data_IF_320694740760
#
_entry.id   IF_320694740760
#
_cell.length_a   1.000
_cell.length_b   1.000
_cell.length_c   1.000
_cell.angle_alpha   90.00
_cell.angle_beta   90.00
_cell.angle_gamma   90.00
#
_symmetry.space_group_name_H-M   'P 1'
#
loop_
_entity.id
_entity.type
_entity.pdbx_description
1 polymer ?
#
# COMPACT_ATOMS: atom_id res chain seq x y z
N UNK A 1 12.43 21.64 -10.13
CA UNK A 1 10.62 22.47 -10.19
C UNK A 1 9.47 20.99 -9.59
N UNK A 2 8.71 21.64 -8.92
CA UNK A 2 8.38 19.94 -8.36
C UNK A 2 6.39 20.70 -8.48
N UNK A 3 6.13 20.04 -9.41
CA UNK A 3 4.52 19.85 -10.42
C UNK A 3 3.23 19.90 -8.83
N UNK A 4 3.17 19.18 -7.63
CA UNK A 4 2.99 19.00 -6.80
C UNK A 4 2.77 20.15 -5.89
N UNK A 5 3.72 21.05 -5.69
CA UNK A 5 3.63 22.24 -5.07
C UNK A 5 2.87 23.24 -6.09
N UNK A 6 2.63 23.03 -7.15
CA UNK A 6 1.78 24.13 -7.87
C UNK A 6 0.56 23.97 -7.83
N UNK A 7 -0.11 25.69 -7.59
CA UNK A 7 -1.85 25.78 -7.56
C UNK A 7 -2.35 24.82 -8.64
N UNK A 8 -3.42 25.35 -9.03
CA UNK A 8 -3.95 24.15 -9.95
C UNK A 8 -4.09 24.76 -11.06
N UNK A 9 -4.33 26.40 -11.22
CA UNK A 9 -4.10 27.44 -12.54
C UNK A 9 -2.67 27.40 -12.69
N UNK A 10 -1.51 27.37 -11.89
CA UNK A 10 -0.23 27.29 -12.73
C UNK A 10 -0.22 25.78 -13.25
N UNK A 11 -0.30 24.81 -12.67
CA UNK A 11 -0.11 23.58 -12.49
C UNK A 11 -1.05 23.05 -14.27
N UNK A 12 -2.54 23.88 -14.27
CA UNK A 12 -3.08 23.47 -15.92
C UNK A 12 -2.53 24.12 -17.04
N UNK A 13 -1.71 25.59 -16.59
CA UNK A 13 -0.91 26.21 -17.15
C UNK A 13 0.52 25.21 -17.64
N UNK A 14 0.96 24.92 -17.05
CA UNK A 14 2.62 24.25 -16.82
C UNK A 14 2.39 22.89 -17.81
N UNK A 15 1.25 22.20 -18.24
CA UNK A 15 0.74 20.93 -19.01
C UNK A 15 -0.15 21.53 -20.54
N UNK A 16 -0.67 22.50 -20.62
CA UNK A 16 -1.40 22.45 -21.32
C UNK A 16 -0.35 22.78 -22.72
N UNK A 17 -0.90 22.02 -23.74
CA UNK A 17 -0.74 22.20 -25.10
C UNK A 17 0.62 21.35 -25.87
N UNK A 18 0.88 20.64 -24.05
CA UNK A 18 2.11 19.47 -24.03
C UNK A 18 2.27 18.13 -24.51
N UNK A 19 2.85 17.10 -25.28
CA UNK A 19 2.87 15.89 -24.87
C UNK A 19 3.32 15.54 -23.73
N UNK A 20 2.86 15.37 -22.68
CA UNK A 20 3.05 14.72 -21.40
C UNK A 20 3.01 13.34 -20.89
N UNK A 21 4.17 12.95 -20.18
CA UNK A 21 3.97 11.95 -20.20
C UNK A 21 4.53 11.24 -18.75
N UNK A 22 3.28 10.88 -17.83
CA UNK A 22 3.75 10.18 -16.61
C UNK A 22 3.76 8.55 -16.33
N UNK A 23 5.11 8.72 -15.49
CA UNK A 23 5.60 7.35 -15.10
C UNK A 23 4.96 6.98 -13.74
N UNK A 24 3.98 6.21 -13.72
CA UNK A 24 3.47 5.64 -12.92
C UNK A 24 2.50 4.86 -12.58
N UNK A 25 1.85 4.08 -12.24
CA UNK A 25 0.38 3.56 -12.50
C UNK A 25 -0.32 3.26 -11.15
N UNK A 26 -0.48 4.15 -9.91
CA UNK A 26 -1.15 4.20 -8.81
C UNK A 26 -1.66 5.57 -8.48
N UNK A 27 -2.35 5.99 -7.09
CA UNK A 27 -2.68 7.20 -7.12
C UNK A 27 -2.51 8.39 -7.93
N UNK A 28 -1.07 8.93 -7.75
CA UNK A 28 -0.51 10.22 -7.83
C UNK A 28 -0.70 9.80 -9.41
N UNK A 29 -0.21 9.41 -10.34
CA UNK A 29 -0.15 8.86 -11.24
C UNK A 29 -1.46 8.96 -11.66
N UNK A 30 -2.18 8.68 -11.61
CA UNK A 30 -3.52 7.97 -12.32
C UNK A 30 -4.37 9.31 -11.88
N UNK A 31 -4.12 10.42 -10.88
CA UNK A 31 -4.63 11.70 -10.91
C UNK A 31 -3.65 12.87 -11.82
N UNK A 32 -2.60 12.62 -11.54
CA UNK A 32 -1.93 13.62 -12.79
C UNK A 32 -2.03 13.14 -14.49
N UNK A 33 -2.25 12.03 -14.45
CA UNK A 33 -2.61 11.78 -16.02
C UNK A 33 -4.15 11.97 -16.51
N UNK A 34 -5.55 12.36 -15.37
CA UNK A 34 -6.46 12.74 -15.17
C UNK A 34 -6.42 14.27 -15.09
N UNK A 35 -5.35 14.77 -14.76
CA UNK A 35 -5.69 16.71 -14.94
C UNK A 35 -5.14 16.78 -16.49
N UNK A 36 -4.12 16.40 -16.51
CA UNK A 36 -3.66 16.50 -18.37
C UNK A 36 -4.40 15.92 -19.55
N UNK A 37 -5.08 14.95 -18.77
CA UNK A 37 -6.60 14.54 -19.76
C UNK A 37 -7.61 15.52 -20.23
N UNK A 38 -7.73 16.11 -18.97
CA UNK A 38 -8.65 17.35 -18.94
C UNK A 38 -8.32 18.26 -19.23
N UNK A 39 -6.67 19.16 -19.05
CA UNK A 39 -6.62 20.41 -20.35
C UNK A 39 -6.30 20.07 -21.52
N UNK A 40 -5.60 18.87 -21.88
CA UNK A 40 -5.02 18.90 -23.34
C UNK A 40 -6.25 17.83 -24.21
N UNK A 41 -6.72 17.08 -23.44
CA UNK A 41 -7.78 15.93 -24.12
C UNK A 41 -7.28 15.17 -25.03
N UNK A 42 -8.27 15.08 -26.66
CA UNK A 42 -7.42 13.83 -27.41
C UNK A 42 -6.22 14.65 -28.32
N UNK A 43 -6.23 15.94 -28.55
CA UNK A 43 -5.00 16.84 -29.34
C UNK A 43 -3.78 16.69 -28.46
N UNK A 44 -3.59 16.68 -27.29
CA UNK A 44 -2.26 16.26 -26.93
C UNK A 44 -2.33 15.50 -25.54
N UNK A 45 -2.57 14.55 -26.19
CA UNK A 45 -2.73 13.27 -25.23
C UNK A 45 -2.00 12.62 -23.68
N UNK A 46 -2.11 12.25 -22.79
CA UNK A 46 -1.20 11.80 -21.91
C UNK A 46 -0.51 10.33 -21.72
N UNK A 47 0.50 10.17 -21.97
CA UNK A 47 0.68 8.97 -21.84
C UNK A 47 1.27 8.27 -20.78
N UNK A 48 0.90 7.18 -20.20
CA UNK A 48 1.28 6.92 -19.21
C UNK A 48 2.13 5.61 -19.47
N UNK A 49 2.95 5.44 -18.69
CA UNK A 49 3.99 4.28 -18.72
C UNK A 49 3.86 3.83 -17.55
N UNK A 50 3.50 2.16 -17.80
CA UNK A 50 3.35 1.53 -16.74
C UNK A 50 4.41 0.17 -16.30
N UNK A 51 5.12 0.04 -15.39
CA UNK A 51 5.72 -1.00 -15.15
C UNK A 51 5.20 -2.27 -14.85
N UNK A 52 4.27 -2.32 -13.98
CA UNK A 52 3.49 -3.12 -13.36
C UNK A 52 1.88 -2.50 -13.40
N UNK A 53 0.73 -3.55 -13.81
CA UNK A 53 -0.89 -3.20 -13.93
C UNK A 53 -1.06 -3.61 -12.43
N UNK A 54 -1.74 -2.55 -11.72
CA UNK A 54 -2.33 -2.87 -10.75
C UNK A 54 -3.70 -3.45 -10.54
N UNK A 55 -4.70 -4.24 -9.26
CA UNK A 55 -5.63 -4.56 -9.05
C UNK A 55 -6.97 -3.08 -8.38
N UNK A 56 -6.31 -1.50 -9.10
CA UNK A 56 -6.93 -0.32 -8.64
C UNK A 56 -8.46 -0.60 -8.39
N UNK A 57 -9.00 -0.16 -7.23
CA UNK A 57 -10.28 -0.46 -6.87
C UNK A 57 -11.21 0.86 -7.82
N UNK A 58 -12.71 0.43 -8.25
CA UNK A 58 -13.40 1.06 -8.38
C UNK A 58 -13.86 2.07 -7.36
N UNK A 59 -14.69 1.32 -6.42
CA UNK A 59 -14.74 1.41 -4.92
C UNK A 59 -14.90 0.18 -4.04
N UNK A 60 -15.26 0.63 -3.04
CA UNK A 60 -14.79 -0.27 -1.89
C UNK A 60 -16.69 -1.05 -1.48
N UNK A 61 -17.07 -1.42 -2.42
CA UNK A 61 -18.10 -2.27 -2.88
C UNK A 61 -18.32 -3.04 -3.98
N UNK A 62 -17.44 -4.06 -4.11
CA UNK A 62 -17.20 -5.21 -4.99
C UNK A 62 -18.90 -6.32 -5.09
N UNK A 63 -19.05 -5.95 -6.29
CA UNK A 63 -20.35 -6.77 -6.68
C UNK A 63 -21.48 -6.07 -5.10
N UNK A 64 -21.59 -4.45 -4.62
CA UNK A 64 -22.00 -4.69 -4.05
C UNK A 64 -22.00 -4.98 -2.34
N UNK A 65 -20.72 -5.61 -2.26
CA UNK A 65 -20.58 -6.31 -1.08
C UNK A 65 -19.51 -5.63 -0.30
N UNK A 66 -19.75 -4.53 0.72
CA UNK A 66 -18.12 -4.05 0.96
C UNK A 66 -17.16 -4.85 1.47
N UNK A 67 -15.91 -4.42 1.19
CA UNK A 67 -14.48 -4.68 1.07
C UNK A 67 -14.29 -5.10 2.52
N UNK A 68 -14.66 -4.50 3.54
CA UNK A 68 -15.18 -4.53 4.71
C UNK A 68 -15.46 -5.62 5.57
N UNK A 69 -16.50 -6.68 4.99
CA UNK A 69 -17.08 -7.83 5.39
C UNK A 69 -15.85 -9.05 4.64
N UNK A 70 -15.39 -8.73 3.61
CA UNK A 70 -14.25 -9.47 3.47
C UNK A 70 -13.09 -9.70 4.00
N UNK A 71 -12.43 -8.90 4.21
CA UNK A 71 -11.12 -8.27 4.96
C UNK A 71 -10.73 -7.90 6.13
N UNK A 72 -11.87 -7.06 6.64
CA UNK A 72 -11.71 -6.05 7.50
C UNK A 72 -12.40 -6.60 8.70
N UNK A 73 -11.96 -7.92 9.55
CA UNK A 73 -13.03 -8.31 10.40
C UNK A 73 -12.59 -9.57 11.03
N UNK A 74 -12.29 -10.36 12.29
CA UNK A 74 -11.38 -11.46 13.02
C UNK A 74 -11.65 -12.24 11.67
N UNK A 75 -12.87 -12.95 11.72
CA UNK A 75 -12.95 -14.07 10.87
C UNK A 75 -12.04 -14.06 9.57
N UNK A 76 -12.42 -12.99 8.80
CA UNK A 76 -11.09 -13.14 7.54
C UNK A 76 -9.86 -13.39 7.89
N UNK A 77 -9.31 -12.29 9.07
CA UNK A 77 -8.12 -12.94 8.96
C UNK A 77 -7.32 -14.48 9.60
N UNK A 78 -8.42 -14.87 10.30
CA UNK A 78 -8.48 -16.06 10.25
C UNK A 78 -7.46 -17.36 9.00
N UNK A 79 -7.99 -16.82 7.83
CA UNK A 79 -7.77 -17.00 6.89
C UNK A 79 -6.29 -16.77 6.10
N UNK A 80 -5.70 -16.10 6.91
CA UNK A 80 -4.18 -15.47 7.11
C UNK A 80 -3.47 -16.07 7.67
N UNK A 81 -2.18 -16.26 7.67
CA UNK A 81 -1.32 -17.25 8.66
C UNK A 81 -0.85 -15.72 8.99
N UNK A 82 -0.56 -16.43 10.85
CA UNK A 82 0.05 -15.11 11.61
C UNK A 82 1.51 -14.95 12.13
N UNK A 83 2.23 -13.65 12.21
CA UNK A 83 3.59 -13.95 13.18
C UNK A 83 3.57 -14.75 14.29
N UNK A 84 4.45 -15.73 14.43
CA UNK A 84 4.65 -16.42 15.56
C UNK A 84 3.48 -16.98 15.84
N UNK A 85 2.59 -17.44 14.92
CA UNK A 85 0.94 -18.17 15.46
C UNK A 85 1.28 -19.88 15.75
N UNK A 86 0.93 -20.37 16.82
CA UNK A 86 0.67 -21.42 16.97
C UNK A 86 -0.12 -22.72 16.03
N UNK A 87 0.05 -23.84 16.31
CA UNK A 87 -0.34 -24.99 15.75
C UNK A 87 -2.12 -24.66 14.68
N UNK A 88 -2.57 -24.30 16.07
CA UNK A 88 -4.24 -24.36 15.39
C UNK A 88 -4.49 -22.99 14.74
N UNK A 89 -4.31 -22.03 14.89
CA UNK A 89 -3.93 -20.60 13.85
C UNK A 89 -3.70 -21.40 12.47
N UNK A 90 -2.25 -22.04 12.48
CA UNK A 90 -1.69 -22.36 11.25
C UNK A 90 -2.80 -23.39 10.65
N UNK A 91 -3.23 -24.15 11.18
CA UNK A 91 -4.51 -25.26 10.27
C UNK A 91 -5.11 -24.49 9.85
N UNK A 92 -5.99 -23.61 10.70
CA UNK A 92 -7.33 -22.69 10.38
C UNK A 92 -7.05 -21.63 8.96
N UNK A 93 -5.88 -20.84 8.79
CA UNK A 93 -5.07 -20.05 8.17
C UNK A 93 -5.05 -21.51 6.71
N UNK A 94 -4.24 -22.70 6.92
CA UNK A 94 -4.63 -23.46 5.72
C UNK A 94 -5.73 -24.23 5.42
N UNK A 95 -6.62 -24.45 6.45
CA UNK A 95 -7.91 -25.02 6.03
C UNK A 95 -8.66 -24.28 5.34
N UNK A 96 -9.05 -22.65 5.51
CA UNK A 96 -9.41 -21.33 5.39
C UNK A 96 -8.99 -21.26 3.54
N UNK A 97 -7.54 -21.54 3.80
CA UNK A 97 -7.10 -21.18 2.10
C UNK A 97 -7.94 -21.17 0.94
N UNK A 98 -8.87 -21.69 0.71
CA UNK A 98 -9.51 -22.36 -0.64
C UNK A 98 -11.18 -20.63 -0.43
N UNK A 99 -11.08 -20.43 1.04
CA UNK A 99 -12.14 -19.40 0.88
C UNK A 99 -11.39 -17.98 1.11
N UNK A 100 -10.26 -17.93 1.00
CA UNK A 100 -9.34 -16.18 1.04
C UNK A 100 -8.75 -16.35 -0.59
N UNK A 101 -9.25 -17.71 -1.50
CA UNK A 101 -8.69 -17.17 -2.49
C UNK A 101 -10.06 -17.00 -3.36
N UNK A 102 -11.31 -17.06 -2.94
CA UNK A 102 -12.60 -17.12 -3.65
C UNK A 102 -12.38 -15.46 -3.33
N UNK A 103 -12.62 -15.31 -2.18
CA UNK A 103 -12.59 -13.62 -2.00
C UNK A 103 -11.56 -12.38 -2.78
N UNK A 104 -10.50 -12.93 -2.85
CA UNK A 104 -9.52 -12.23 -3.59
C UNK A 104 -9.96 -12.52 -5.07
N UNK A 105 -10.76 -14.07 -5.77
CA UNK A 105 -11.04 -13.78 -7.26
C UNK A 105 -12.09 -13.27 -7.12
N UNK A 106 -12.91 -12.99 -6.38
CA UNK A 106 -14.48 -12.37 -6.04
C UNK A 106 -14.42 -11.05 -6.83
N UNK A 107 -13.50 -10.23 -5.90
CA UNK A 107 -12.90 -8.94 -6.13
C UNK A 107 -12.34 -8.08 -7.31
N UNK A 108 -11.61 -9.33 -7.72
CA UNK A 108 -10.72 -9.19 -9.26
C UNK A 108 -11.74 -9.45 -10.26
N UNK A 109 -12.74 -10.29 -9.87
CA UNK A 109 -13.18 -10.35 -10.90
C UNK A 109 -14.93 -9.06 -11.23
N UNK A 110 -14.68 -8.54 -9.89
CA UNK A 110 -15.72 -7.28 -9.76
C UNK A 110 -14.33 -5.76 -10.70
N UNK A 111 -13.25 -5.88 -10.11
CA UNK A 111 -12.36 -4.98 -10.76
C UNK A 111 -12.38 -5.10 -12.18
N UNK A 112 -11.85 -6.10 -12.76
CA UNK A 112 -11.66 -6.83 -14.22
C UNK A 112 -12.87 -6.32 -14.92
N UNK A 113 -14.43 -6.55 -14.16
CA UNK A 113 -15.40 -6.27 -15.16
C UNK A 113 -15.82 -4.92 -15.12
N UNK A 114 -16.13 -4.14 -13.76
CA UNK A 114 -16.10 -2.83 -13.95
C UNK A 114 -15.06 -1.28 -14.82
N UNK A 115 -13.78 -2.00 -14.84
CA UNK A 115 -12.43 -1.60 -15.34
C UNK A 115 -11.98 -1.87 -17.03
N UNK A 116 -12.93 -3.24 -17.68
CA UNK A 116 -13.01 -3.82 -18.55
C UNK A 116 -11.10 -4.19 -19.12
N UNK A 117 -10.92 -4.31 -17.68
CA UNK A 117 -9.30 -4.74 -17.17
C UNK A 117 -8.62 -5.41 -18.95
N UNK A 118 -9.11 -6.28 -19.02
CA UNK A 118 -8.89 -7.45 -20.34
C UNK A 118 -8.55 -6.74 -21.28
N UNK A 119 -9.65 -5.83 -22.40
CA UNK A 119 -9.69 -5.22 -23.43
C UNK A 119 -8.42 -4.30 -23.13
N UNK A 120 -7.82 -3.20 -22.04
CA UNK A 120 -7.04 -2.75 -21.62
C UNK A 120 -5.26 -3.50 -21.73
N UNK A 121 -5.87 -4.80 -21.38
CA UNK A 121 -4.19 -5.37 -21.17
C UNK A 121 -3.86 -5.30 -19.67
N UNK A 122 -4.79 -4.89 -19.00
CA UNK A 122 -4.07 -4.34 -17.88
C UNK A 122 -4.72 -5.73 -16.62
N UNK A 123 -4.69 -6.38 -16.91
CA UNK A 123 -4.82 -7.35 -15.55
C UNK A 123 -3.70 -8.02 -15.09
N UNK A 124 -3.26 -7.56 -13.77
CA UNK A 124 -2.33 -8.02 -13.19
C UNK A 124 -1.89 -9.78 -12.92
N UNK A 125 -0.86 -9.80 -12.96
CA UNK A 125 -0.53 -11.43 -12.84
C UNK A 125 -0.67 -12.09 -11.54
N UNK A 126 -0.25 -10.91 -11.01
CA UNK A 126 -0.05 -11.53 -9.02
C UNK A 126 -1.77 -11.22 -8.92
N UNK A 127 -2.30 -11.72 -7.31
CA UNK A 127 -3.31 -11.62 -6.74
C UNK A 127 -4.03 -10.00 -6.28
N UNK A 128 -5.25 -10.04 -6.01
CA UNK A 128 -5.63 -9.11 -5.30
C UNK A 128 -5.17 -8.69 -3.66
N UNK A 129 -5.61 -10.02 -3.08
CA UNK A 129 -4.73 -10.47 -1.78
C UNK A 129 -3.18 -10.10 -1.58
N UNK A 130 -2.23 -10.26 -2.58
CA UNK A 130 -1.32 -9.46 -2.47
C UNK A 130 -0.79 -8.13 -2.46
N UNK A 131 -1.65 -6.83 -3.44
CA UNK A 131 -1.81 -5.92 -3.83
C UNK A 131 -2.21 -5.56 -1.79
N UNK A 132 -3.49 -6.19 -1.18
CA UNK A 132 -3.97 -5.54 0.37
C UNK A 132 -2.96 -5.68 1.19
N UNK A 133 -2.13 -6.91 0.76
CA UNK A 133 -0.86 -6.96 1.65
C UNK A 133 0.09 -6.28 1.77
N UNK A 134 0.43 -5.66 0.72
CA UNK A 134 1.43 -4.90 0.36
C UNK A 134 0.73 -3.09 0.28
N UNK A 135 -0.24 -3.11 0.39
CA UNK A 135 -1.11 -1.18 0.57
C UNK A 135 -0.25 -0.60 -0.50
N UNK A 136 -0.45 -1.87 -1.48
CA UNK A 136 -0.51 -1.41 -2.86
C UNK A 136 -1.63 -1.06 -3.62
N UNK A 137 -2.90 -0.88 -2.97
CA UNK A 137 -4.07 -0.85 -3.69
C UNK A 137 -4.00 0.76 -3.97
N UNK A 138 -4.99 1.43 -4.55
CA UNK A 138 -5.35 2.74 -5.00
C UNK A 138 -6.99 2.41 -5.99
N UNK A 139 -7.27 3.75 -5.99
CA UNK A 139 -8.66 3.97 -6.10
C UNK A 139 -8.58 4.74 -7.28
N UNK A 140 -9.07 4.23 -8.57
CA UNK A 140 -9.13 4.52 -10.26
C UNK A 140 -9.95 6.38 -9.64
N UNK A 141 -9.42 7.22 -10.43
CA UNK A 141 -10.34 7.91 -10.82
C UNK A 141 -11.45 8.15 -11.23
N UNK A 142 -12.86 8.69 -11.39
CA UNK A 142 -13.49 8.63 -12.00
C UNK A 142 -13.36 9.04 -13.46
N UNK A 143 -13.99 8.18 -14.31
CA UNK A 143 -13.66 8.37 -15.38
C UNK A 143 -12.51 8.23 -16.22
N UNK A 144 -11.25 7.75 -15.49
CA UNK A 144 -10.10 7.45 -16.28
C UNK A 144 -10.03 6.19 -17.66
N UNK A 145 -10.82 4.90 -17.40
CA UNK A 145 -10.97 4.12 -18.92
C UNK A 145 -11.55 4.71 -19.35
N UNK A 146 -12.54 5.30 -19.05
CA UNK A 146 -13.54 6.15 -20.54
C UNK A 146 -12.51 7.87 -20.95
N UNK A 147 -11.19 8.15 -20.40
CA UNK A 147 -10.44 9.05 -21.21
C UNK A 147 -9.18 8.02 -21.63
N UNK A 148 -8.82 6.54 -21.60
CA UNK A 148 -8.37 5.92 -22.29
C UNK A 148 -8.99 5.33 -23.43
N UNK A 149 -10.17 4.66 -23.37
CA UNK A 149 -11.30 4.26 -24.84
C UNK A 149 -11.16 5.74 -25.72
N UNK A 150 -11.36 7.05 -25.00
CA UNK A 150 -11.24 8.43 -25.80
C UNK A 150 -10.19 8.80 -26.64
N UNK A 151 -9.08 8.37 -26.07
CA UNK A 151 -7.85 8.48 -26.42
C UNK A 151 -7.67 9.33 -26.03
N UNK A 152 -7.82 10.18 -25.03
CA UNK A 152 -7.38 11.75 -24.23
C UNK A 152 -6.03 11.27 -23.10
N UNK A 153 -6.26 9.87 -22.60
CA UNK A 153 -4.78 9.22 -21.87
C UNK A 153 -4.39 7.70 -22.91
N UNK A 154 -3.19 7.68 -23.05
CA UNK A 154 -2.18 6.52 -23.40
C UNK A 154 -1.66 6.03 -22.77
N UNK A 155 -2.39 4.18 -22.35
CA UNK A 155 -1.50 3.27 -21.48
C UNK A 155 -0.26 2.52 -22.51
N UNK A 156 0.93 3.26 -21.74
CA UNK A 156 2.51 2.00 -22.59
C UNK A 156 2.22 0.85 -20.88
N UNK A 157 2.63 0.14 -21.78
CA UNK A 157 2.53 -1.47 -20.47
C UNK A 157 3.69 -2.16 -20.74
N UNK A 158 4.28 -2.66 -19.45
CA UNK A 158 5.22 -3.88 -19.32
C UNK A 158 6.46 -2.73 -19.31
N UNK A 159 6.53 -1.82 -19.55
CA UNK A 159 7.79 -1.43 -19.47
C UNK A 159 8.73 -0.69 -18.23
N UNK A 160 9.93 -2.07 -18.45
CA UNK A 160 10.68 -2.08 -17.47
C UNK A 160 11.48 -1.33 -17.02
N UNK A 161 12.27 -0.83 -18.46
CA UNK A 161 13.61 0.03 -18.92
C UNK A 161 13.20 1.20 -19.66
N UNK A 162 14.01 2.33 -19.06
CA UNK A 162 13.34 3.39 -20.09
C UNK A 162 14.68 4.62 -19.61
N UNK A 163 14.98 5.10 -20.99
CA UNK A 163 15.80 6.60 -20.61
C UNK A 163 15.37 7.58 -21.13
N UNK A 164 16.08 8.73 -21.03
CA UNK A 164 15.96 9.94 -21.90
C UNK A 164 16.49 10.31 -23.23
N UNK A 165 15.81 10.58 -24.06
CA UNK A 165 16.09 11.03 -25.21
C UNK A 165 15.85 13.16 -25.37
N UNK A 166 16.41 13.34 -26.40
CA UNK A 166 16.35 14.88 -26.45
C UNK A 166 14.50 14.60 -27.24
N UNK A 167 14.00 14.05 -27.50
CA UNK A 167 12.49 13.72 -27.93
C UNK A 167 11.98 13.52 -26.92
N UNK A 168 11.92 12.73 -26.05
CA UNK A 168 11.49 12.22 -24.91
C UNK A 168 11.90 10.86 -24.05
N UNK A 169 11.00 10.20 -23.85
CA UNK A 169 11.54 8.69 -23.35
C UNK A 169 11.83 7.74 -24.29
N UNK A 170 12.68 6.63 -23.86
CA UNK A 170 13.41 5.76 -24.94
C UNK A 170 12.83 4.60 -24.04
N UNK A 171 12.37 3.33 -24.51
CA UNK A 171 12.10 2.63 -23.82
C UNK A 171 12.51 1.34 -24.62
N UNK A 172 13.60 0.29 -23.75
CA UNK A 172 14.12 -0.60 -23.74
C UNK A 172 13.33 -1.92 -25.02
N UNK A 173 14.14 -1.72 -26.13
CA UNK A 173 13.86 -2.72 -27.53
C UNK A 173 12.75 -2.18 -28.00
N UNK A 174 12.83 -0.44 -27.76
CA UNK A 174 11.93 0.15 -29.13
C UNK A 174 13.30 1.25 -29.75
N UNK A 175 12.88 1.30 -30.85
CA UNK A 175 13.84 2.30 -31.59
C UNK A 175 13.29 3.69 -31.61
N UNK A 176 12.09 3.89 -31.78
CA UNK A 176 11.20 5.57 -31.38
C UNK A 176 10.91 5.69 -30.17
N UNK A 177 11.49 7.20 -29.80
CA UNK A 177 11.17 7.75 -28.70
C UNK A 177 9.95 7.82 -28.28
N UNK A 178 8.88 7.83 -27.06
CA UNK A 178 7.56 8.50 -26.94
C UNK A 178 7.89 9.77 -26.93
N UNK A 179 7.68 10.73 -27.70
CA UNK A 179 7.64 12.11 -28.03
C UNK A 179 6.58 12.79 -26.48
N UNK A 180 7.93 13.23 -25.81
CA UNK A 180 7.27 14.34 -24.51
C UNK A 180 8.17 15.42 -24.50
N UNK A 181 7.38 16.54 -24.21
CA UNK A 181 7.41 17.88 -23.74
C UNK A 181 7.94 17.96 -22.57
N UNK A 182 7.23 17.08 -21.58
CA UNK A 182 7.08 17.04 -20.48
C UNK A 182 7.13 15.51 -19.63
N UNK A 183 7.96 15.32 -18.69
CA UNK A 183 7.86 14.01 -17.65
C UNK A 183 7.72 14.36 -16.52
N UNK A 184 6.71 13.50 -16.08
CA UNK A 184 6.40 13.78 -14.57
C UNK A 184 6.76 12.40 -14.11
N UNK A 185 7.48 12.34 -12.89
CA UNK A 185 7.42 10.81 -12.27
C UNK A 185 6.45 10.67 -11.08
N UNK A 186 6.10 9.91 -11.19
CA UNK A 186 4.54 9.56 -10.41
C UNK A 186 5.16 8.20 -9.59
N UNK A 187 6.67 7.75 -9.36
CA UNK A 187 6.90 6.49 -8.95
C UNK A 187 7.57 5.99 -7.47
N UNK A 188 6.67 7.15 -6.63
CA UNK A 188 6.49 7.28 -5.36
C UNK A 188 7.76 7.57 -4.69
N UNK A 189 7.34 7.02 -3.30
CA UNK A 189 9.14 8.04 -2.19
C UNK A 189 9.95 7.05 -1.80
N UNK A 190 10.94 7.08 -1.23
CA UNK A 190 12.03 6.41 -0.54
C UNK A 190 11.60 6.69 0.83
N UNK A 191 10.68 6.20 1.56
CA UNK A 191 10.60 6.26 2.93
C UNK A 191 11.61 5.94 3.68
N UNK A 192 12.51 4.84 2.73
CA UNK A 192 13.41 4.29 3.75
C UNK A 192 14.70 5.00 4.24
N UNK A 193 14.81 5.70 2.88
CA UNK A 193 16.08 6.66 3.04
C UNK A 193 15.85 7.66 3.90
N UNK A 194 14.42 8.71 3.73
CA UNK A 194 14.07 9.26 4.95
C UNK A 194 14.25 8.97 5.97
N UNK A 195 14.14 7.88 6.62
CA UNK A 195 14.03 7.23 8.14
C UNK A 195 15.12 7.60 8.09
N UNK A 196 16.36 6.85 7.49
CA UNK A 196 18.44 7.08 7.48
C UNK A 196 18.57 8.50 7.99
N UNK A 197 18.53 9.52 6.51
CA UNK A 197 18.41 10.50 6.85
C UNK A 197 17.88 11.65 8.36
N UNK A 198 17.56 10.74 9.22
CA UNK A 198 17.17 11.47 10.78
C UNK A 198 18.17 11.01 11.30
N UNK A 199 19.45 10.23 11.16
CA UNK A 199 20.15 9.73 11.74
C UNK A 199 21.64 10.60 11.48
N UNK A 200 22.43 11.37 12.23
CA UNK A 200 23.96 11.47 11.73
C UNK A 200 24.90 10.27 11.64
N UNK A 201 24.45 9.03 12.50
CA UNK A 201 25.21 8.11 13.20
C UNK A 201 24.78 6.80 11.81
N UNK A 202 25.79 6.81 11.11
CA UNK A 202 26.12 5.75 10.02
C UNK A 202 25.26 4.41 10.27
N UNK A 203 26.17 4.23 12.21
CA UNK A 203 25.53 2.84 12.18
C UNK A 203 23.37 2.82 12.70
N UNK A 204 23.11 4.13 12.90
CA UNK A 204 22.03 3.91 13.47
C UNK A 204 21.09 4.36 11.60
N UNK A 205 21.59 4.62 10.73
CA UNK A 205 21.40 5.02 9.48
C UNK A 205 21.26 3.39 8.85
N UNK A 206 22.20 2.24 9.43
CA UNK A 206 21.90 0.94 9.00
C UNK A 206 20.80 0.52 10.37
N UNK A 207 20.93 0.80 10.99
CA UNK A 207 19.90 0.02 12.08
C UNK A 207 18.27 0.12 11.50
N UNK A 208 18.27 1.48 11.30
CA UNK A 208 17.16 2.06 10.82
C UNK A 208 16.34 1.49 9.25
N UNK A 209 17.43 1.06 8.42
CA UNK A 209 17.26 1.17 7.25
C UNK A 209 16.80 -0.89 7.00
N UNK A 210 17.72 -1.36 8.10
CA UNK A 210 17.76 -3.08 8.11
C UNK A 210 18.46 -3.01 6.59
N UNK A 211 18.11 -4.88 6.26
CA UNK A 211 18.80 -5.27 5.12
C UNK A 211 18.14 -4.57 4.11
N UNK A 212 18.34 -4.74 2.68
CA UNK A 212 17.85 -4.86 1.71
C UNK A 212 17.20 -5.67 0.94
N UNK A 213 16.70 -6.97 1.55
CA UNK A 213 15.78 -7.90 1.89
C UNK A 213 14.91 -8.41 2.90
N UNK A 214 14.81 -7.23 3.82
CA UNK A 214 13.79 -7.13 4.61
C UNK A 214 12.73 -6.08 5.12
N UNK A 215 11.69 -6.29 5.84
CA UNK A 215 11.09 -5.13 5.73
C UNK A 215 11.52 -4.30 6.57
N UNK A 216 11.15 -3.19 7.29
CA UNK A 216 11.67 -2.52 8.20
C UNK A 216 11.69 -2.80 9.65
N UNK A 217 12.72 -3.14 10.26
CA UNK A 217 12.86 -3.50 11.31
C UNK A 217 12.44 -2.71 12.84
N UNK A 218 11.10 -2.86 12.94
CA UNK A 218 10.22 -2.16 14.28
C UNK A 218 9.32 -3.13 14.90
N UNK A 219 10.13 -2.95 15.92
CA UNK A 219 8.88 -3.90 16.86
C UNK A 219 7.61 -3.01 16.84
N UNK A 220 6.76 -3.88 16.92
CA UNK A 220 5.15 -3.09 16.70
C UNK A 220 4.96 -2.18 15.93
N UNK A 221 5.62 -1.88 14.62
CA UNK A 221 5.45 -1.22 13.83
C UNK A 221 6.13 0.30 14.47
N UNK A 222 6.29 0.69 15.67
CA UNK A 222 7.10 1.64 16.19
C UNK A 222 8.11 1.52 16.78
N UNK A 223 8.71 0.71 17.32
CA UNK A 223 10.37 0.75 17.88
C UNK A 223 11.21 0.13 17.54
N UNK A 224 12.72 0.70 16.78
CA UNK A 224 13.62 0.06 16.53
C UNK A 224 14.49 -0.90 18.12
N UNK A 225 15.25 -1.91 18.50
CA UNK A 225 14.77 -2.83 19.43
C UNK A 225 16.74 -2.07 20.01
N UNK A 226 17.45 -1.43 18.79
CA UNK A 226 19.03 -0.91 19.08
C UNK A 226 18.77 -0.04 19.13
N UNK A 227 17.76 1.28 18.61
CA UNK A 227 18.12 2.65 19.01
C UNK A 227 17.39 3.10 19.87
N UNK A 228 18.24 3.40 21.29
CA UNK A 228 17.66 4.30 22.15
C UNK A 228 16.80 5.02 21.77
N UNK A 229 15.45 5.35 23.03
CA UNK A 229 15.00 6.37 23.09
C UNK A 229 14.24 7.11 21.71
N UNK A 230 14.10 6.82 21.19
CA UNK A 230 13.06 6.47 19.70
C UNK A 230 11.91 5.83 19.55
N UNK A 231 10.95 6.00 18.87
CA UNK A 231 9.63 5.71 18.55
C UNK A 231 9.73 6.31 16.97
N UNK A 232 8.90 5.51 15.83
CA UNK A 232 8.81 5.99 14.45
C UNK A 232 7.10 5.47 14.24
N UNK A 233 6.27 6.57 14.99
CA UNK A 233 4.86 6.43 13.80
C UNK A 233 5.02 6.60 12.61
N UNK A 234 3.83 6.02 11.62
CA UNK A 234 3.63 6.59 10.32
C UNK A 234 4.22 5.80 9.37
N UNK A 235 5.39 5.13 9.84
CA UNK A 235 6.47 4.80 8.97
C UNK A 235 5.46 3.55 8.33
N UNK A 236 4.66 2.85 8.98
CA UNK A 236 4.17 1.03 8.53
C UNK A 236 2.56 1.99 8.42
N UNK A 237 2.15 0.80 7.13
CA UNK A 237 0.90 1.32 6.12
C UNK A 237 0.04 0.49 6.59
N UNK A 238 -1.35 0.78 6.53
CA UNK A 238 -2.37 -0.10 6.89
C UNK A 238 -3.27 0.67 5.55
N UNK A 239 -5.24 -0.24 6.40
CA UNK A 239 -6.01 0.04 5.44
C UNK A 239 -6.03 1.47 5.56
N UNK A 240 -6.48 2.14 7.02
CA UNK A 240 -6.28 3.35 7.12
C UNK A 240 -4.98 4.46 7.76
N UNK A 241 -4.16 5.03 7.54
CA UNK A 241 -2.64 5.32 8.25
C UNK A 241 -3.13 6.33 9.21
N UNK A 242 -4.08 6.98 9.32
CA UNK A 242 -4.49 8.10 10.45
C UNK A 242 -4.73 7.38 11.61
N UNK A 243 -5.90 6.30 11.71
CA UNK A 243 -6.78 5.47 12.68
C UNK A 243 -5.03 4.10 13.04
N UNK A 244 -4.83 4.00 11.92
CA UNK A 244 -3.33 3.35 12.42
C UNK A 244 -2.41 3.63 13.31
N UNK A 245 -1.87 5.50 13.07
CA UNK A 245 -1.37 6.24 13.82
C UNK A 245 -1.86 6.35 15.09
N UNK A 246 -2.65 6.49 15.11
CA UNK A 246 -4.18 7.24 16.38
C UNK A 246 -3.47 5.63 17.69
N UNK A 247 -3.99 4.31 17.14
CA UNK A 247 -3.71 3.41 18.17
C UNK A 247 -1.74 3.10 18.64
N UNK A 248 -0.84 3.25 17.66
CA UNK A 248 0.31 3.39 17.79
C UNK A 248 0.44 4.49 18.80
N UNK A 249 0.11 5.61 18.63
CA UNK A 249 0.62 7.01 19.65
C UNK A 249 -0.26 6.63 21.13
N UNK A 250 -1.29 6.12 21.13
CA UNK A 250 -1.73 5.73 22.36
C UNK A 250 -0.74 4.29 22.89
N UNK A 251 -0.42 3.68 22.38
CA UNK A 251 0.26 2.26 22.78
C UNK A 251 2.07 3.11 23.27
N UNK A 252 2.57 4.04 22.76
CA UNK A 252 3.22 4.41 23.27
C UNK A 252 3.34 5.77 24.29
N UNK A 253 2.34 6.23 24.20
CA UNK A 253 2.03 7.22 25.38
C UNK A 253 2.08 6.13 26.82
N UNK A 254 1.12 4.95 26.87
CA UNK A 254 1.17 4.16 27.56
C UNK A 254 2.55 3.51 28.03
N UNK A 255 3.34 3.42 26.81
CA UNK A 255 4.64 3.03 27.38
C UNK A 255 5.62 3.77 28.16
N UNK A 256 5.09 5.16 27.59
CA UNK A 256 6.17 6.53 28.33
C UNK A 256 5.32 6.86 29.85
N UNK A 257 4.82 5.99 30.01
CA UNK A 257 3.58 6.69 31.64
C UNK A 257 4.04 4.91 32.33
N UNK A 258 4.93 4.31 31.66
CA UNK A 258 5.24 3.33 32.67
C UNK A 258 4.16 1.95 32.81
N UNK A 259 3.37 2.08 31.95
CA UNK A 259 2.07 0.73 32.18
C UNK A 259 3.04 -0.33 31.59
N UNK A 260 3.22 0.09 30.69
CA UNK A 260 4.03 -1.88 30.43
C UNK A 260 5.08 -1.13 30.22
N UNK A 261 6.08 -2.76 30.11
CA UNK A 261 7.56 -2.25 30.18
C UNK A 261 7.70 -3.46 27.98
N UNK A 262 8.60 -2.67 27.41
CA UNK A 262 9.00 -3.61 26.37
C UNK A 262 9.94 -5.24 26.25
N UNK A 263 9.67 -6.09 26.23
CA UNK A 263 10.49 -6.86 26.47
C UNK A 263 12.06 -6.97 26.03
N UNK A 264 12.29 -8.03 25.83
CA UNK A 264 13.80 -7.69 25.88
C UNK A 264 13.89 -7.65 24.52
N UNK A 265 15.40 -7.18 23.88
CA UNK A 265 15.87 -6.74 22.57
C UNK A 265 15.87 -8.57 21.69
N UNK A 266 16.04 -9.75 21.86
CA UNK A 266 16.04 -10.36 21.39
C UNK A 266 14.48 -11.08 21.28
N UNK A 267 13.89 -10.72 21.95
CA UNK A 267 12.01 -10.85 21.78
C UNK A 267 12.03 -9.96 20.84
N UNK A 268 11.87 -9.07 20.67
CA UNK A 268 11.41 -8.13 19.60
C UNK A 268 12.31 -8.49 18.26
N UNK A 269 13.44 -8.79 18.66
CA UNK A 269 13.62 -8.96 17.26
C UNK A 269 13.42 -10.19 16.89
N UNK A 270 13.41 -11.36 17.59
CA UNK A 270 12.35 -12.11 16.95
C UNK A 270 11.13 -11.93 16.53
N UNK A 271 10.12 -11.07 17.12
CA UNK A 271 8.44 -10.27 16.72
C UNK A 271 9.01 -10.11 15.23
N UNK A 272 9.90 -9.34 15.07
CA UNK A 272 10.44 -8.33 13.49
C UNK A 272 10.59 -9.74 12.78
N UNK A 273 11.39 -10.48 13.00
CA UNK A 273 11.45 -11.62 11.96
C UNK A 273 11.00 -12.38 11.40
N UNK A 274 8.94 -12.41 12.76
CA UNK A 274 8.13 -13.41 11.92
C UNK A 274 7.23 -12.36 11.21
N UNK A 275 7.17 -11.03 11.89
CA UNK A 275 6.58 -10.03 10.75
C UNK A 275 7.46 -9.88 9.01
N UNK A 276 8.60 -9.99 9.44
CA UNK A 276 9.33 -10.11 8.00
C UNK A 276 8.89 -11.42 7.23
N UNK A 277 8.65 -12.57 7.71
CA UNK A 277 8.53 -13.76 7.02
C UNK A 277 6.79 -13.54 6.29
N UNK A 278 6.06 -12.73 7.58
CA UNK A 278 5.10 -12.97 7.03
C UNK A 278 4.88 -12.06 5.83
N UNK A 279 5.31 -10.74 6.16
CA UNK A 279 5.55 -9.83 4.63
C UNK A 279 5.71 -10.02 2.98
N UNK A 280 6.85 -10.85 3.50
CA UNK A 280 7.42 -11.80 2.28
C UNK A 280 6.46 -12.54 1.72
N UNK A 281 4.92 -13.43 2.81
CA UNK A 281 4.77 -14.43 2.51
C UNK A 281 3.87 -14.46 1.49
N UNK A 282 3.17 -12.78 1.67
CA UNK A 282 2.07 -12.18 1.43
C UNK A 282 2.37 -10.93 0.24
N UNK A 283 3.15 -10.41 0.68
CA UNK A 283 3.18 -9.36 -0.70
C UNK A 283 3.92 -9.91 -1.85
N UNK A 284 3.59 -9.13 -3.03
CA UNK A 284 3.99 -9.51 -4.26
C UNK A 284 5.40 -8.87 -4.45
N UNK A 285 6.57 -9.87 -4.79
CA UNK A 285 7.52 -8.70 -5.25
C UNK A 285 8.34 -7.74 -3.71
N UNK A 286 9.30 -7.01 -4.35
CA UNK A 286 9.86 -6.71 -3.15
C UNK A 286 8.56 -5.24 -2.05
N UNK A 287 7.64 -5.68 -2.39
CA UNK A 287 6.87 -5.08 -2.12
C UNK A 287 6.72 -4.60 0.08
N UNK A 288 6.85 -5.79 0.14
CA UNK A 288 6.85 -5.98 1.59
C UNK A 288 8.08 -4.61 2.21
N UNK A 289 9.02 -3.88 1.18
CA UNK A 289 9.32 -3.05 2.33
C UNK A 289 8.43 -2.00 2.65
N UNK A 290 7.59 -1.17 1.97
CA UNK A 290 6.43 -0.95 2.40
C UNK A 290 5.86 -0.95 3.60
N UNK A 291 6.37 -2.11 4.30
CA UNK A 291 5.66 -2.20 5.46
C UNK A 291 4.43 -2.06 6.28
N UNK A 292 3.90 -3.01 5.02
CA UNK A 292 2.37 -2.94 5.19
C UNK A 292 2.01 -3.72 6.23
N UNK A 293 0.60 -3.71 7.32
CA UNK A 293 0.03 -4.49 7.98
C UNK A 293 -1.37 -5.05 7.60
N UNK A 294 -2.04 -4.13 6.52
CA UNK A 294 -3.33 -4.11 6.16
C UNK A 294 -4.26 -5.50 6.03
N UNK A 295 -3.50 -6.68 6.11
CA UNK A 295 -4.14 -7.65 5.68
C UNK A 295 -4.06 -8.72 7.15
N UNK A 296 -3.91 -7.87 8.36
CA UNK A 296 -3.74 -8.39 9.56
C UNK A 296 -3.87 -7.35 10.65
N UNK A 297 -4.65 -6.26 10.30
CA UNK A 297 -4.40 -4.92 11.09
C UNK A 297 -5.30 -4.92 12.13
N UNK A 298 -6.40 -6.09 12.20
CA UNK A 298 -6.83 -6.25 14.00
C UNK A 298 -5.63 -6.90 14.86
N UNK A 299 -5.33 -8.25 14.47
CA UNK A 299 -4.32 -8.44 14.62
C UNK A 299 -3.45 -7.43 15.58
N UNK A 300 -2.83 -6.66 15.00
CA UNK A 300 -1.90 -5.72 14.97
C UNK A 300 -2.30 -4.84 16.27
N UNK A 301 -3.49 -4.58 15.90
CA UNK A 301 -3.88 -3.74 16.81
C UNK A 301 -4.19 -4.50 18.07
N UNK A 302 -4.64 -5.63 18.25
CA UNK A 302 -4.98 -6.47 19.25
C UNK A 302 -3.61 -6.60 20.04
N UNK A 303 -2.45 -7.18 19.44
CA UNK A 303 -1.09 -6.86 20.05
C UNK A 303 -0.95 -5.57 21.23
N UNK A 304 -1.09 -4.09 20.33
CA UNK A 304 -0.91 -2.76 21.04
C UNK A 304 -2.08 -3.08 22.23
N UNK A 305 -2.82 -3.24 21.89
CA UNK A 305 -4.01 -3.67 23.54
C UNK A 305 -3.16 -4.43 24.52
N UNK A 306 -3.13 -5.77 24.25
CA UNK A 306 -2.87 -6.24 25.21
C UNK A 306 -1.36 -6.08 25.63
N UNK A 307 -0.32 -5.70 24.98
CA UNK A 307 0.43 -4.54 25.83
C UNK A 307 0.05 -3.60 26.41
N UNK A 308 -0.99 -3.15 26.20
CA UNK A 308 -1.65 -2.17 26.78
C UNK A 308 -2.29 -2.41 28.20
N UNK A 309 -2.96 -3.98 28.13
CA UNK A 309 -3.23 -4.55 29.06
C UNK A 309 -5.04 -3.74 29.05
N UNK A 310 -5.21 -3.64 27.45
CA UNK A 310 -6.35 -3.27 27.30
C UNK A 310 -7.15 -4.29 26.36
N UNK A 311 -8.86 -4.46 26.53
CA UNK A 311 -9.58 -5.40 26.22
C UNK A 311 -9.67 -5.46 24.18
N UNK A 312 -9.08 -6.49 23.69
CA UNK A 312 -8.83 -6.01 21.69
C UNK A 312 -9.75 -6.44 21.19
N UNK A 313 -10.72 -6.83 21.86
CA UNK A 313 -12.39 -7.55 21.73
C UNK A 313 -12.83 -5.98 21.97
N UNK A 314 -13.25 -5.24 20.45
CA UNK A 314 -13.93 -4.14 20.64
C UNK A 314 -15.34 -4.05 20.25
N UNK A 315 -16.05 -5.22 19.46
CA UNK A 315 -17.35 -4.96 19.79
C UNK A 315 -18.59 -5.98 20.35
N UNK A 316 -19.52 -5.55 20.89
CA UNK A 316 -20.40 -5.97 21.30
C UNK A 316 -21.15 -7.06 20.68
N UNK A 317 -21.13 -8.13 21.35
CA UNK A 317 -21.88 -9.58 20.94
C UNK A 317 -20.79 -10.91 20.05
N UNK A 318 -21.03 -11.88 20.17
CA UNK A 318 -20.16 -12.49 19.50
C UNK A 318 -19.56 -12.63 18.32
N UNK A 319 -21.50 -12.51 17.53
CA UNK A 319 -21.21 -12.44 16.24
C UNK A 319 -20.58 -11.37 15.78
N UNK A 320 -21.34 -9.88 16.18
CA UNK A 320 -20.12 -9.07 15.98
C UNK A 320 -18.92 -8.88 15.74
N UNK A 321 -18.88 -8.95 16.56
CA UNK A 321 -16.67 -9.35 17.36
C UNK A 321 -16.11 -9.97 16.32
N UNK A 322 -17.08 -10.89 15.41
CA UNK A 322 -16.23 -11.75 14.43
C UNK A 322 -16.11 -11.50 13.09
N UNK A 323 -17.60 -10.99 12.93
CA UNK A 323 -18.01 -10.84 11.56
C UNK A 323 -18.14 -9.22 10.62
N UNK A 324 -18.22 -8.42 12.19
CA UNK A 324 -18.60 -6.76 11.40
C UNK A 324 -17.26 -6.51 11.42
N UNK A 325 -16.98 -5.40 10.35
CA UNK A 325 -15.78 -4.69 10.04
C UNK A 325 -15.06 -3.82 11.26
N UNK A 326 -13.80 -3.67 11.57
CA UNK A 326 -13.48 -3.16 11.99
C UNK A 326 -12.87 -1.66 11.05
N UNK A 327 -12.79 -0.87 12.26
CA UNK A 327 -12.83 0.41 11.79
C UNK A 327 -12.49 1.26 12.96
N UNK A 328 -11.96 2.75 12.75
CA UNK A 328 -11.57 3.99 13.51
C UNK A 328 -12.28 4.15 14.70
N UNK A 329 -13.56 4.26 14.62
CA UNK A 329 -14.43 3.88 16.00
C UNK A 329 -14.52 3.18 16.97
N UNK A 330 -14.17 1.80 16.51
CA UNK A 330 -13.83 0.86 17.13
C UNK A 330 -12.49 1.16 18.54
N UNK A 331 -12.00 1.77 17.92
CA UNK A 331 -10.74 2.23 19.32
C UNK A 331 -10.87 3.52 19.90
N UNK A 332 -11.74 4.64 19.76
CA UNK A 332 -12.19 5.62 20.20
C UNK A 332 -12.25 5.80 22.01
N UNK A 333 -12.69 4.71 22.45
CA UNK A 333 -12.82 4.37 24.02
C UNK A 333 -12.06 3.24 24.98
#
# INVERSE_FOLDING_TARGET
MDYSKMDPKTAANFVKGKHVTVVGFQKSGMDIAMECSTVNGVEYPCTVVIRTPHWNLPDYFPWGISLGYLYLNRFSELTVHKPGEGLLLSLLATTLLPLRWAFSKFVESHIKHKHGLAKHGMVPEHSFLNELSSCALSIVPEGFYDRVEEGSIKLIKKAKTYGFSKEGILLEGQAEPIKSDLVILATGFNGIDKLKHIFESPKYQEFIAGSDDSAVPLYRECIHPRIPQLAVIGFSESIANLYTSEIRSRWLAELLDGKFKLPSIKVMEKDIAEWDKYKKRYSYLKYYRRSCIGALHIWHNDQLCKDMGWNPKRKKGLLAEWFEPYGPLDYSG
#
